data_IF_699626617384
#
_entry.id   IF_699626617384
#
_cell.length_a   1.000
_cell.length_b   1.000
_cell.length_c   1.000
_cell.angle_alpha   90.00
_cell.angle_beta   90.00
_cell.angle_gamma   90.00
#
_symmetry.space_group_name_H-M   'P 1'
#
loop_
_entity.id
_entity.type
_entity.pdbx_description
1 polymer ?
#
# COMPACT_ATOMS: atom_id res chain seq x y z
N UNK A 1 6.03 -7.22 -14.96
CA UNK A 1 6.20 -6.99 -13.87
C UNK A 1 7.18 -6.04 -13.12
N UNK A 2 6.63 -4.60 -12.56
CA UNK A 2 7.16 -3.97 -12.50
C UNK A 2 7.08 -3.04 -10.83
N UNK A 3 8.77 -3.15 -10.20
CA UNK A 3 8.40 -2.33 -8.74
C UNK A 3 8.86 -1.15 -8.84
N UNK A 4 8.24 -0.34 -8.41
CA UNK A 4 8.50 1.26 -7.88
C UNK A 4 8.69 1.69 -6.47
N UNK A 5 9.90 2.08 -6.33
CA UNK A 5 10.06 2.26 -5.26
C UNK A 5 10.61 4.01 -5.20
N UNK A 6 9.96 5.14 -4.11
CA UNK A 6 9.84 6.23 -4.72
C UNK A 6 10.05 6.86 -2.88
N UNK A 7 11.75 6.11 -2.78
CA UNK A 7 12.77 6.62 -1.68
C UNK A 7 12.66 8.60 -1.89
N UNK A 8 13.06 9.26 -0.91
CA UNK A 8 12.96 10.73 -0.72
C UNK A 8 12.22 11.57 -1.55
N UNK A 9 11.25 10.64 -1.98
CA UNK A 9 9.86 11.77 -2.41
C UNK A 9 9.00 11.93 -1.71
N UNK A 10 8.27 12.87 -1.56
CA UNK A 10 7.32 13.31 -0.67
C UNK A 10 5.98 13.55 -1.28
N UNK A 11 5.33 12.42 -1.46
CA UNK A 11 3.67 12.63 -1.90
C UNK A 11 3.02 13.35 -0.98
N UNK A 12 2.08 13.44 -1.06
CA UNK A 12 1.19 14.18 -0.53
C UNK A 12 -0.16 12.91 -0.10
N UNK A 13 -0.82 12.59 1.00
CA UNK A 13 -1.98 11.85 0.79
C UNK A 13 -2.70 11.74 -0.08
N UNK A 14 -3.19 12.99 -0.96
CA UNK A 14 -3.85 13.25 -2.19
C UNK A 14 -3.84 12.77 -3.27
N UNK A 15 -1.75 13.05 -3.73
CA UNK A 15 -1.30 12.09 -4.28
C UNK A 15 -1.28 10.48 -4.36
N UNK A 16 -1.03 10.17 -3.39
CA UNK A 16 -1.47 8.56 -3.02
C UNK A 16 -3.00 8.13 -3.19
N UNK A 17 -3.81 8.78 -3.04
CA UNK A 17 -5.23 9.03 -3.29
C UNK A 17 -5.42 8.55 -4.77
N UNK A 18 -4.46 9.56 -5.66
CA UNK A 18 -4.88 9.75 -7.48
C UNK A 18 -3.96 8.40 -7.87
N UNK A 19 -2.83 8.23 -7.20
CA UNK A 19 -2.09 6.75 -7.65
C UNK A 19 -2.69 5.36 -7.41
N UNK A 20 -3.77 5.24 -6.39
CA UNK A 20 -4.62 4.12 -6.08
C UNK A 20 -6.07 3.93 -6.70
N UNK A 21 -6.73 5.43 -6.69
CA UNK A 21 -7.95 5.16 -7.68
C UNK A 21 -7.06 4.79 -9.57
N UNK A 22 -6.34 5.45 -9.61
CA UNK A 22 -5.74 5.03 -11.28
C UNK A 22 -5.45 3.92 -11.70
N UNK A 23 -4.96 3.24 -10.00
CA UNK A 23 -4.89 1.33 -10.56
C UNK A 23 -6.27 0.49 -10.36
N UNK A 24 -7.11 0.93 -9.07
CA UNK A 24 -8.14 0.68 -9.51
C UNK A 24 -8.83 0.26 -10.41
N UNK A 25 -8.90 1.98 -11.08
CA UNK A 25 -9.55 1.88 -12.88
C UNK A 25 -8.98 1.56 -13.71
N UNK A 26 -7.91 0.40 -13.54
CA UNK A 26 -6.96 0.31 -14.27
C UNK A 26 -6.34 1.10 -15.80
N UNK A 27 -5.83 2.29 -15.59
CA UNK A 27 -5.56 3.23 -16.22
C UNK A 27 -4.36 3.39 -15.87
N UNK A 28 -3.17 2.79 -14.89
CA UNK A 28 -2.19 3.06 -14.60
C UNK A 28 -1.49 1.64 -13.83
N UNK A 29 -0.34 1.49 -14.13
CA UNK A 29 0.34 0.52 -13.09
C UNK A 29 -0.51 -0.98 -12.88
N UNK A 30 -0.73 -1.49 -14.31
CA UNK A 30 -1.33 -2.91 -14.78
C UNK A 30 -0.49 -4.00 -14.19
N UNK A 31 0.58 -3.89 -14.40
CA UNK A 31 1.75 -4.73 -14.63
C UNK A 31 2.52 -4.09 -13.12
N UNK A 32 1.90 -3.83 -12.39
CA UNK A 32 2.73 -3.51 -10.63
C UNK A 32 2.65 -4.26 -9.94
N UNK A 33 3.95 -5.09 -8.98
CA UNK A 33 3.91 -6.11 -8.19
C UNK A 33 4.09 -5.82 -6.93
N UNK A 34 5.16 -4.19 -6.77
CA UNK A 34 4.88 -3.71 -5.56
C UNK A 34 5.42 -2.30 -5.52
N UNK A 35 4.84 -1.50 -4.57
CA UNK A 35 4.84 -0.22 -4.62
C UNK A 35 5.38 0.43 -3.18
N UNK A 36 6.13 1.23 -3.01
CA UNK A 36 6.73 1.37 -1.58
C UNK A 36 7.04 3.18 -1.54
N UNK A 37 6.57 3.87 -1.01
CA UNK A 37 7.24 5.44 -1.07
C UNK A 37 6.54 5.47 0.40
N UNK A 38 7.74 6.64 0.66
CA UNK A 38 7.39 7.31 1.93
C UNK A 38 6.39 8.73 2.22
N UNK A 39 5.85 8.35 3.56
CA UNK A 39 4.75 9.04 4.29
C UNK A 39 5.29 10.49 4.46
N UNK A 40 5.20 11.55 4.09
CA UNK A 40 4.90 13.21 4.87
C UNK A 40 4.28 13.08 6.05
N UNK A 41 3.34 12.80 6.53
CA UNK A 41 2.03 12.87 7.43
C UNK A 41 1.06 11.28 7.78
N UNK A 42 1.28 11.19 8.77
CA UNK A 42 0.49 9.47 9.55
C UNK A 42 -0.19 9.56 9.64
N UNK A 43 -0.70 10.89 10.28
CA UNK A 43 -1.90 11.35 11.00
C UNK A 43 -3.69 10.88 10.23
N UNK A 44 -3.22 11.42 9.20
CA UNK A 44 -4.37 11.21 8.48
C UNK A 44 -3.96 10.53 7.05
N UNK A 45 -3.06 9.95 7.04
CA UNK A 45 -2.81 9.07 6.09
C UNK A 45 -3.87 7.84 5.46
N UNK A 46 -4.30 7.01 6.11
CA UNK A 46 -4.91 6.17 5.52
C UNK A 46 -6.93 6.96 5.16
N UNK A 47 -7.06 7.80 6.27
CA UNK A 47 -8.09 8.46 5.71
C UNK A 47 -8.28 9.49 4.10
N UNK A 48 -6.85 10.21 4.16
CA UNK A 48 -6.86 10.90 3.07
C UNK A 48 -6.87 9.79 1.74
N UNK A 49 -5.68 8.98 1.82
CA UNK A 49 -4.96 8.03 0.86
C UNK A 49 -6.48 7.40 0.24
N UNK A 50 -6.74 6.81 1.26
CA UNK A 50 -8.28 5.74 0.97
C UNK A 50 -9.23 6.52 0.50
N UNK A 51 -9.71 7.70 0.94
CA UNK A 51 -10.32 8.37 0.32
C UNK A 51 -11.05 7.84 -1.18
N UNK A 52 -12.76 7.65 -0.64
CA UNK A 52 -13.62 6.75 -1.84
C UNK A 52 -13.20 5.39 -2.29
N UNK A 53 -11.70 5.21 -1.67
CA UNK A 53 -11.55 3.66 -2.00
C UNK A 53 -12.10 2.52 -0.79
N UNK A 54 -13.06 1.54 -1.51
CA UNK A 54 -13.54 0.27 -0.86
C UNK A 54 -12.13 -0.67 -0.28
N UNK A 55 -12.14 -0.85 0.47
CA UNK A 55 -11.39 -1.77 1.55
C UNK A 55 -11.91 -2.17 2.79
N UNK A 56 -11.34 -3.44 3.07
CA UNK A 56 -11.45 -4.22 4.27
C UNK A 56 -10.29 -3.60 5.15
N UNK A 57 -10.46 -4.08 6.76
CA UNK A 57 -9.27 -3.93 7.11
C UNK A 57 -8.75 -5.14 7.64
N UNK A 58 -7.88 -5.72 7.38
CA UNK A 58 -6.78 -6.99 8.39
C UNK A 58 -6.26 -6.76 9.08
N UNK A 59 -6.87 -7.37 10.39
CA UNK A 59 -6.23 -7.56 11.39
C UNK A 59 -4.77 -8.48 11.75
N UNK A 60 -3.68 -8.61 11.20
CA UNK A 60 -1.87 -9.00 10.96
C UNK A 60 -2.06 -9.82 9.80
N UNK A 61 -0.97 -9.56 9.10
CA UNK A 61 0.26 -10.50 8.79
C UNK A 61 1.16 -10.35 9.69
N UNK A 62 1.82 -10.95 9.76
CA UNK A 62 3.43 -11.05 9.87
C UNK A 62 4.10 -10.48 8.84
N UNK A 63 4.75 -9.46 9.65
CA UNK A 63 6.05 -8.55 8.75
C UNK A 63 6.85 -9.54 8.41
N UNK A 64 7.44 -9.79 7.71
CA UNK A 64 8.74 -11.01 7.34
C UNK A 64 9.70 -10.39 7.92
N UNK A 65 9.97 -9.11 7.35
CA UNK A 65 11.37 -8.01 8.44
C UNK A 65 11.09 -7.86 9.79
N UNK A 66 11.85 -7.89 10.99
CA UNK A 66 11.85 -7.24 11.80
C UNK A 66 11.93 -5.95 12.03
N UNK A 67 12.44 -5.34 10.64
CA UNK A 67 12.93 -3.95 10.80
C UNK A 67 11.94 -3.07 10.52
N UNK A 68 10.78 -3.76 9.76
CA UNK A 68 9.28 -2.68 9.69
C UNK A 68 8.23 -3.60 10.86
N UNK A 69 7.85 -2.14 11.53
CA UNK A 69 6.43 -2.51 12.06
C UNK A 69 5.28 -2.00 11.64
N UNK A 70 4.30 -2.74 11.39
CA UNK A 70 3.53 -1.99 11.17
C UNK A 70 2.38 -1.18 11.72
N UNK A 71 2.49 0.00 11.03
CA UNK A 71 1.49 0.85 11.79
C UNK A 71 0.05 1.05 11.44
N UNK A 72 -0.55 0.76 12.46
CA UNK A 72 -2.74 0.63 12.62
C UNK A 72 -2.53 -0.47 11.75
N UNK A 73 -2.98 -0.92 10.46
CA UNK A 73 -3.48 -2.19 9.69
C UNK A 73 -2.94 -2.21 8.65
N UNK A 74 -3.38 -3.76 7.94
CA UNK A 74 -3.67 -3.87 6.68
C UNK A 74 -4.62 -3.62 6.08
N UNK A 75 -5.07 -2.93 4.67
CA UNK A 75 -5.61 -2.89 4.13
C UNK A 75 -6.16 -3.88 2.61
N UNK A 76 -7.10 -4.22 2.40
CA UNK A 76 -7.44 -5.32 1.50
C UNK A 76 -8.29 -4.38 0.44
N UNK A 77 -7.83 -4.24 -0.77
CA UNK A 77 -8.00 -3.63 -1.59
C UNK A 77 -8.16 -4.19 -2.94
N UNK A 78 -9.54 -3.99 -3.95
CA UNK A 78 -9.54 -5.14 -4.90
C UNK A 78 -9.64 -4.18 -6.13
N UNK A 79 -9.10 -3.85 -7.25
CA UNK A 79 -9.03 -3.27 -8.95
C UNK A 79 -9.95 -4.48 -9.22
N UNK A 80 -11.32 -3.43 -10.37
CA UNK A 80 -12.05 -3.05 -11.08
C UNK A 80 -11.94 -4.61 -11.99
N UNK A 81 -10.61 -5.17 -12.40
CA UNK A 81 -10.31 -6.45 -12.76
C UNK A 81 -10.60 -7.67 -11.96
N UNK A 82 -10.53 -7.37 -10.43
CA UNK A 82 -10.80 -8.02 -9.66
C UNK A 82 -9.69 -8.82 -9.27
N UNK A 83 -8.56 -8.30 -9.32
CA UNK A 83 -6.93 -8.33 -8.47
C UNK A 83 -7.36 -8.01 -7.89
N UNK A 84 -6.58 -8.38 -6.34
CA UNK A 84 -6.53 -8.34 -5.09
C UNK A 84 -5.14 -7.07 -4.90
N UNK A 85 -5.01 -6.33 -4.09
CA UNK A 85 -3.46 -5.65 -3.53
C UNK A 85 -4.16 -5.84 -1.93
N UNK A 86 -2.54 -6.02 -1.21
CA UNK A 86 -2.76 -5.36 -0.27
C UNK A 86 -2.06 -3.93 0.26
N UNK A 87 -2.49 -2.83 1.28
CA UNK A 87 -1.57 -1.74 1.69
C UNK A 87 -1.21 -1.75 2.59
N UNK A 88 -0.69 -1.01 3.35
CA UNK A 88 0.27 -1.28 4.57
C UNK A 88 1.05 -0.05 4.92
N UNK A 89 1.13 0.50 6.04
CA UNK A 89 1.35 1.63 6.68
C UNK A 89 3.03 0.98 7.51
N UNK A 90 4.20 1.34 7.51
CA UNK A 90 5.06 0.65 8.32
C UNK A 90 6.01 2.03 8.88
N UNK A 91 6.60 1.40 9.66
CA UNK A 91 7.76 2.11 10.09
C UNK A 91 8.86 1.77 10.41
N UNK A 92 9.96 2.04 9.82
CA UNK A 92 11.32 1.92 10.16
C UNK A 92 12.33 2.65 10.39
N UNK A 93 13.86 2.63 10.70
CA UNK A 93 14.10 3.94 11.58
C UNK A 93 14.81 5.34 10.57
N UNK A 94 14.23 5.14 9.49
CA UNK A 94 14.16 6.12 8.58
C UNK A 94 13.00 6.87 7.89
N UNK A 95 11.70 6.31 8.91
CA UNK A 95 10.78 7.17 9.14
C UNK A 95 9.55 5.84 8.71
N UNK A 96 8.14 6.40 8.32
CA UNK A 96 7.16 5.89 7.78
C UNK A 96 7.03 6.00 6.57
N UNK A 97 6.39 4.66 5.88
CA UNK A 97 6.26 4.46 4.32
C UNK A 97 5.21 3.84 4.12
N UNK A 98 4.22 3.61 3.33
CA UNK A 98 3.28 3.20 2.78
C UNK A 98 3.67 2.39 1.65
N UNK A 99 3.42 0.77 1.43
CA UNK A 99 3.26 -0.18 0.54
C UNK A 99 2.29 -0.86 -0.46
N UNK A 100 2.40 -0.80 -1.15
CA UNK A 100 0.85 -1.51 -1.61
C UNK A 100 1.82 -2.58 -2.59
N UNK A 101 1.01 -3.89 -2.23
CA UNK A 101 1.20 -5.18 -3.01
C UNK A 101 0.21 -5.72 -3.94
N UNK A 102 0.04 -5.64 -5.07
CA UNK A 102 -0.81 -6.44 -6.14
C UNK A 102 -1.00 -7.61 -5.87
N UNK A 103 0.38 -8.31 -5.52
CA UNK A 103 0.60 -9.91 -5.42
C UNK A 103 1.11 -10.24 -4.51
N UNK A 104 0.47 -10.53 -3.44
CA UNK A 104 0.71 -11.15 -1.53
C UNK A 104 1.45 -12.47 -2.75
N UNK A 105 3.02 -13.08 -2.00
CA UNK A 105 3.67 -14.05 -2.14
C UNK A 105 1.89 -15.27 -1.83
N UNK A 106 1.61 -15.71 -1.89
CA UNK A 106 0.86 -16.97 -1.17
C UNK A 106 1.70 -17.38 0.05
N UNK A 107 1.41 -16.37 1.14
CA UNK A 107 1.47 -17.93 2.28
C UNK A 107 0.58 -18.68 2.19
N UNK A 108 1.38 -20.21 1.38
CA UNK A 108 0.54 -21.35 0.92
C UNK A 108 0.98 -21.76 2.62
N UNK A 109 -0.71 -21.42 3.33
CA UNK A 109 -0.39 -22.74 4.39
C UNK A 109 -0.08 -23.86 3.63
N UNK A 110 0.81 -24.70 4.45
CA UNK A 110 0.93 -25.99 3.93
C UNK A 110 0.50 -26.48 5.03
#
# INVERSE_FOLDING_TARGET
MSTIVLWNTFLTNEDLNVIFKSWMEMKSYQNLEYLEMNLRNLEDCVEVAMKDIPYEIRHSIPTPDPAYTLVGGIFDVTRKDGQPALIGVYEDPTGFFLSMCPRLPLLNPE
#
